data_IF_520321145359
#
_entry.id   IF_520321145359
#
_cell.length_a   1.000
_cell.length_b   1.000
_cell.length_c   1.000
_cell.angle_alpha   90.00
_cell.angle_beta   90.00
_cell.angle_gamma   90.00
#
_symmetry.space_group_name_H-M   'P 1'
#
loop_
_entity.id
_entity.type
_entity.pdbx_description
1 polymer ?
#
# COMPACT_ATOMS: atom_id res chain seq x y z
N UNK A 1 -11.31 14.92 14.86
CA UNK A 1 -12.57 15.83 14.45
C UNK A 1 -11.92 16.49 13.25
N UNK A 2 -13.06 16.47 12.55
CA UNK A 2 -13.07 16.56 10.89
C UNK A 2 -12.68 18.46 10.81
N UNK A 3 -11.68 18.50 10.25
CA UNK A 3 -10.66 19.62 9.73
C UNK A 3 -11.59 20.65 9.11
N UNK A 4 -12.55 20.82 9.12
CA UNK A 4 -14.23 21.91 8.14
C UNK A 4 -14.35 22.07 9.51
N UNK A 5 -14.71 21.31 10.45
CA UNK A 5 -15.96 21.69 11.79
C UNK A 5 -15.10 22.52 12.86
N UNK A 6 -13.63 22.50 13.22
CA UNK A 6 -12.83 22.85 13.33
C UNK A 6 -12.96 24.25 13.03
N UNK A 7 -12.32 24.58 11.18
CA UNK A 7 -12.10 25.46 11.05
C UNK A 7 -13.11 26.92 11.25
N UNK A 8 -14.33 26.39 11.45
CA UNK A 8 -15.94 27.00 11.64
C UNK A 8 -16.25 27.01 12.76
N UNK A 9 -15.71 26.13 14.14
CA UNK A 9 -15.88 26.37 15.18
C UNK A 9 -14.58 27.61 15.76
N UNK A 10 -13.47 27.99 15.10
CA UNK A 10 -12.27 28.98 15.44
C UNK A 10 -12.58 30.10 15.06
N UNK A 11 -13.19 30.33 13.66
CA UNK A 11 -13.41 31.34 12.97
C UNK A 11 -14.60 31.49 13.32
N UNK A 12 -15.71 31.29 13.71
CA UNK A 12 -16.89 31.73 14.60
C UNK A 12 -16.40 32.37 15.96
N UNK A 13 -15.48 31.87 16.98
CA UNK A 13 -14.98 32.28 17.66
C UNK A 13 -14.50 33.91 17.96
N UNK A 14 -13.34 33.67 16.92
CA UNK A 14 -12.29 34.54 16.13
C UNK A 14 -13.52 36.00 15.83
N UNK A 15 -14.41 35.47 15.07
CA UNK A 15 -15.14 36.84 14.98
C UNK A 15 -16.03 37.46 15.82
N UNK A 16 -16.40 36.56 16.80
CA UNK A 16 -17.13 36.99 18.21
C UNK A 16 -16.22 38.18 18.83
N UNK A 17 -15.00 37.02 19.04
CA UNK A 17 -13.99 38.14 20.05
C UNK A 17 -13.78 39.86 19.38
N UNK A 18 -13.83 39.53 18.26
CA UNK A 18 -13.70 40.94 17.48
C UNK A 18 -14.69 41.83 16.86
N UNK A 19 -16.14 41.44 17.43
CA UNK A 19 -17.55 41.97 17.22
C UNK A 19 -17.58 42.12 15.55
N UNK A 20 -16.99 41.22 14.73
CA UNK A 20 -16.96 41.53 13.39
C UNK A 20 -17.91 40.89 12.58
N UNK A 21 -18.66 41.53 11.93
CA UNK A 21 -20.05 41.29 11.07
C UNK A 21 -19.85 39.61 10.39
N UNK A 22 -18.73 39.76 9.20
CA UNK A 22 -17.96 38.73 8.28
C UNK A 22 -16.71 37.96 9.01
N UNK A 23 -16.66 36.72 8.79
CA UNK A 23 -15.51 36.38 8.64
C UNK A 23 -15.52 35.32 7.29
N UNK A 24 -13.97 35.20 7.25
CA UNK A 24 -13.64 34.41 5.92
C UNK A 24 -12.39 33.97 6.00
N UNK A 25 -12.23 32.15 5.92
CA UNK A 25 -10.69 31.57 5.86
C UNK A 25 -10.28 31.40 4.35
N UNK A 26 -9.38 31.62 3.94
CA UNK A 26 -8.92 31.46 2.71
C UNK A 26 -7.65 30.28 2.74
N UNK A 27 -7.55 28.58 3.02
CA UNK A 27 -6.27 28.04 2.30
C UNK A 27 -5.35 28.39 1.72
N UNK A 28 -4.18 27.92 1.64
CA UNK A 28 -3.40 28.18 0.56
C UNK A 28 -2.44 26.69 0.59
N UNK A 29 -2.87 26.32 -0.99
CA UNK A 29 -2.12 24.71 -0.88
C UNK A 29 -1.32 25.06 -1.95
N UNK A 30 -0.27 24.22 -1.69
CA UNK A 30 1.37 23.95 -2.67
C UNK A 30 2.07 25.59 -2.45
N UNK A 31 1.73 26.55 -1.22
CA UNK A 31 2.32 27.95 -1.59
C UNK A 31 1.68 28.73 -2.89
N UNK A 32 0.91 28.04 -3.55
CA UNK A 32 0.52 28.55 -5.06
C UNK A 32 -1.01 28.79 -5.07
N UNK A 33 -1.61 28.03 -4.72
CA UNK A 33 -2.92 28.77 -4.71
C UNK A 33 -3.59 28.88 -3.66
N UNK A 34 -4.48 30.32 -3.39
CA UNK A 34 -5.78 30.55 -2.43
C UNK A 34 -6.86 30.22 -2.48
N UNK A 35 -7.48 29.53 -1.72
CA UNK A 35 -9.13 29.39 -1.82
C UNK A 35 -9.35 29.26 -0.97
N UNK A 36 -10.87 29.86 -0.97
CA UNK A 36 -12.09 30.10 -0.14
C UNK A 36 -12.47 28.75 0.49
N UNK A 37 -12.32 28.54 1.94
CA UNK A 37 -12.82 27.39 2.90
C UNK A 37 -13.92 27.82 3.45
N UNK A 38 -13.92 29.05 3.91
CA UNK A 38 -15.41 29.03 4.98
C UNK A 38 -15.25 30.51 4.67
N UNK A 39 -16.79 30.78 4.81
CA UNK A 39 -17.57 32.18 5.08
C UNK A 39 -17.84 32.28 5.68
N UNK A 40 -18.51 33.24 6.91
CA UNK A 40 -19.72 33.67 7.82
C UNK A 40 -20.07 35.23 7.54
N UNK A 41 -21.16 35.82 7.27
CA UNK A 41 -21.63 37.11 7.32
C UNK A 41 -22.81 37.13 7.70
N UNK A 42 -22.70 37.39 9.60
CA UNK A 42 -24.10 37.46 10.53
C UNK A 42 -25.32 38.11 10.00
N UNK A 43 -24.72 39.90 9.34
CA UNK A 43 -25.95 40.29 9.23
C UNK A 43 -27.03 39.86 7.49
N UNK A 44 -26.05 39.62 7.56
CA UNK A 44 -26.84 38.56 5.70
C UNK A 44 -27.41 37.39 5.97
N UNK A 45 -27.41 36.46 7.20
CA UNK A 45 -27.21 35.63 7.40
C UNK A 45 -27.02 34.18 6.53
N UNK A 46 -25.74 34.32 6.20
CA UNK A 46 -25.25 33.81 4.80
C UNK A 46 -24.04 33.43 5.18
N UNK A 47 -23.74 31.74 4.62
CA UNK A 47 -22.51 31.18 5.57
C UNK A 47 -21.88 30.30 4.08
N UNK A 48 -20.64 30.02 3.84
CA UNK A 48 -20.48 29.08 3.12
C UNK A 48 -19.51 28.07 3.96
N UNK A 49 -19.65 26.70 4.36
CA UNK A 49 -18.81 25.72 5.05
C UNK A 49 -18.77 24.34 3.85
N UNK A 50 -17.88 24.50 3.07
CA UNK A 50 -17.53 22.90 2.50
C UNK A 50 -17.32 24.00 0.88
N UNK A 51 -17.30 23.16 -0.20
CA UNK A 51 -17.13 22.91 -1.44
C UNK A 51 -18.57 23.79 -2.35
N UNK A 52 -19.76 23.83 -1.55
CA UNK A 52 -20.90 24.53 -1.93
C UNK A 52 -20.86 26.26 -1.94
N UNK A 53 -21.08 26.55 -2.95
CA UNK A 53 -20.93 27.85 -3.88
C UNK A 53 -19.89 28.52 -4.03
N UNK A 54 -19.05 28.27 -4.09
CA UNK A 54 -17.57 29.11 -4.54
C UNK A 54 -17.50 30.09 -6.06
N UNK A 55 -19.08 30.21 -6.58
CA UNK A 55 -19.00 31.30 -7.43
C UNK A 55 -18.47 32.70 -7.56
N UNK A 56 -18.27 33.28 -6.75
CA UNK A 56 -17.76 34.67 -6.37
C UNK A 56 -16.14 34.61 -5.76
N UNK A 57 -15.49 33.62 -5.34
CA UNK A 57 -14.81 33.77 -5.02
C UNK A 57 -13.62 32.38 -5.46
N UNK A 58 -13.39 32.58 -6.70
CA UNK A 58 -12.32 31.19 -7.26
C UNK A 58 -11.25 31.19 -6.65
N UNK A 59 -10.90 30.14 -7.19
CA UNK A 59 -9.67 29.73 -6.64
C UNK A 59 -8.18 30.54 -7.32
N UNK A 60 -7.54 31.24 -6.83
CA UNK A 60 -6.46 32.17 -6.95
C UNK A 60 -5.33 31.55 -6.87
N UNK A 61 -4.28 31.31 -8.50
CA UNK A 61 -2.78 31.33 -8.41
C UNK A 61 -2.20 33.01 -8.23
N UNK A 62 -1.69 32.57 -6.89
CA UNK A 62 -0.78 33.41 -6.21
C UNK A 62 0.67 33.78 -7.33
N UNK A 63 1.34 33.25 -7.98
CA UNK A 63 2.00 33.03 -8.94
C UNK A 63 1.69 34.34 -10.03
N UNK A 64 0.30 34.24 -10.50
CA UNK A 64 0.36 35.58 -11.53
C UNK A 64 -0.15 36.31 -11.24
N UNK A 65 -1.15 36.17 -9.61
CA UNK A 65 -1.33 38.02 -8.78
C UNK A 65 0.12 38.62 -8.35
N UNK A 66 1.29 38.11 -7.90
CA UNK A 66 2.41 38.54 -7.51
C UNK A 66 3.14 39.92 -8.83
N UNK A 67 2.55 39.58 -9.63
CA UNK A 67 2.93 40.92 -10.80
C UNK A 67 1.84 41.93 -11.00
N UNK A 68 0.37 41.78 -10.47
CA UNK A 68 -0.22 42.40 -10.10
C UNK A 68 -0.29 44.19 -9.68
N UNK A 69 -0.44 44.95 -9.71
CA UNK A 69 -0.52 46.30 -9.22
C UNK A 69 -1.11 46.64 -7.99
N UNK A 70 -2.45 45.94 -8.38
CA UNK A 70 -3.32 46.02 -7.09
C UNK A 70 -3.49 44.01 -6.60
N UNK A 71 -3.69 43.99 -5.38
CA UNK A 71 -4.27 42.74 -4.75
C UNK A 71 -5.57 42.14 -4.03
N UNK A 72 -6.42 41.77 -4.08
CA UNK A 72 -7.14 41.51 -3.17
C UNK A 72 -6.51 41.25 -1.85
N UNK A 73 -7.37 41.92 -0.96
CA UNK A 73 -6.74 41.51 0.77
C UNK A 73 -6.17 40.37 0.88
N UNK A 74 -6.77 39.23 1.02
CA UNK A 74 -6.29 37.52 1.15
C UNK A 74 -5.00 37.62 0.30
N UNK A 75 -4.88 38.06 -0.93
CA UNK A 75 -3.66 37.71 -1.78
C UNK A 75 -2.64 38.27 -1.47
N UNK A 76 -2.80 40.42 -1.19
CA UNK A 76 -1.96 40.68 -0.53
C UNK A 76 -1.06 40.09 0.93
N UNK A 77 -1.92 39.93 1.87
CA UNK A 77 -2.05 39.52 3.00
C UNK A 77 -1.22 38.04 2.78
N UNK A 78 -1.55 37.03 1.82
CA UNK A 78 -0.83 36.01 1.45
C UNK A 78 0.47 35.77 0.85
N UNK A 79 1.01 36.99 0.19
CA UNK A 79 1.86 37.17 -0.26
C UNK A 79 3.33 37.92 0.16
N UNK A 80 2.41 38.71 1.23
CA UNK A 80 3.70 39.87 1.86
C UNK A 80 3.67 39.42 3.37
N UNK A 81 2.59 38.17 3.77
CA UNK A 81 2.92 38.07 5.12
C UNK A 81 2.38 39.20 5.77
N UNK A 82 2.05 40.20 5.72
CA UNK A 82 1.22 40.73 6.77
C UNK A 82 0.37 41.54 7.09
N UNK A 83 0.06 41.54 7.78
CA UNK A 83 -1.44 41.95 8.61
C UNK A 83 -2.19 43.55 8.21
N UNK A 84 -3.14 43.05 7.53
CA UNK A 84 -3.91 44.27 6.75
C UNK A 84 -4.55 44.54 8.23
N UNK A 85 -4.66 45.76 8.52
CA UNK A 85 -5.89 46.65 9.54
C UNK A 85 -6.10 47.75 8.95
N UNK A 86 -7.55 47.66 8.50
CA UNK A 86 -7.94 48.97 7.08
C UNK A 86 -9.07 49.75 7.78
N UNK A 87 -9.29 50.81 8.43
CA UNK A 87 -10.92 51.52 9.14
C UNK A 87 -11.26 51.66 7.64
N UNK A 88 -11.23 51.83 6.40
CA UNK A 88 -11.88 51.73 5.27
C UNK A 88 -11.30 50.92 4.21
N UNK A 89 -11.61 50.15 3.74
CA UNK A 89 -10.40 48.75 2.46
C UNK A 89 -10.71 50.09 1.30
N UNK A 90 -11.61 50.11 0.98
CA UNK A 90 -11.79 51.35 0.00
C UNK A 90 -11.17 52.45 -0.53
N UNK A 91 -10.45 52.89 0.55
CA UNK A 91 -9.62 53.81 0.87
C UNK A 91 -8.24 53.68 1.31
N UNK A 92 -7.87 52.03 0.81
CA UNK A 92 -6.18 51.80 0.79
C UNK A 92 -5.69 51.51 -0.53
N UNK A 93 -4.95 52.31 -0.07
CA UNK A 93 -3.69 52.13 -1.19
C UNK A 93 -3.00 50.87 -2.03
N UNK A 94 -3.23 50.61 -2.82
CA UNK A 94 -2.63 49.15 -3.44
C UNK A 94 -3.59 47.89 -3.73
N UNK A 95 -4.56 48.44 -2.66
CA UNK A 95 -5.25 46.93 -2.41
C UNK A 95 -6.44 47.23 -3.68
N UNK A 96 -7.00 45.81 -4.10
CA UNK A 96 -7.92 45.34 -5.24
C UNK A 96 -9.12 45.27 -4.45
N UNK A 97 -10.14 46.12 -4.47
CA UNK A 97 -11.52 46.03 -4.05
C UNK A 97 -12.91 45.57 -5.01
N UNK A 98 -12.65 45.13 -6.29
CA UNK A 98 -13.49 44.74 -7.15
C UNK A 98 -14.51 44.14 -7.18
N UNK A 99 -13.68 42.74 -6.19
CA UNK A 99 -14.38 41.05 -5.44
C UNK A 99 -15.33 41.84 -4.88
N UNK A 100 -14.58 42.78 -3.66
CA UNK A 100 -15.84 43.19 -2.48
C UNK A 100 -16.82 43.98 -2.58
N UNK A 101 -16.43 45.17 -4.14
CA UNK A 101 -17.48 45.55 -4.46
C UNK A 101 -18.56 44.92 -5.22
N UNK A 102 -18.22 43.77 -5.65
CA UNK A 102 -19.14 42.93 -6.33
C UNK A 102 -19.97 41.71 -5.58
N UNK A 103 -19.63 41.92 -4.46
CA UNK A 103 -19.99 40.92 -3.04
C UNK A 103 -21.19 42.02 -2.65
N UNK A 104 -20.58 43.27 -2.34
CA UNK A 104 -21.33 44.15 -1.71
C UNK A 104 -22.63 43.98 -2.43
N UNK A 105 -22.33 44.94 -3.61
CA UNK A 105 -23.58 44.96 -4.81
C UNK A 105 -24.29 43.97 -5.33
N UNK A 106 -24.13 42.46 -4.95
CA UNK A 106 -24.82 41.43 -4.58
C UNK A 106 -25.43 41.06 -3.77
N UNK A 107 -25.25 41.67 -2.40
CA UNK A 107 -25.99 41.08 -1.28
C UNK A 107 -26.70 42.61 -0.74
N UNK A 108 -26.59 43.50 -1.19
CA UNK A 108 -26.89 44.85 -0.16
C UNK A 108 -26.17 45.13 0.62
N UNK A 109 -24.95 44.89 0.58
CA UNK A 109 -23.84 44.54 1.64
C UNK A 109 -22.63 45.68 1.64
N UNK A 110 -22.48 46.51 3.09
CA UNK A 110 -21.12 47.41 2.51
C UNK A 110 -19.88 47.06 3.58
N UNK A 111 -19.23 46.72 2.90
CA UNK A 111 -17.61 46.43 3.80
C UNK A 111 -16.72 48.00 3.55
N UNK A 112 -17.03 47.56 4.74
CA UNK A 112 -15.85 49.12 5.43
C UNK A 112 -14.52 49.24 6.07
N UNK A 113 -14.47 48.58 7.19
CA UNK A 113 -13.19 47.67 7.97
C UNK A 113 -13.04 46.39 7.76
N UNK A 114 -11.96 46.39 7.57
CA UNK A 114 -11.10 45.08 7.23
C UNK A 114 -9.99 44.55 8.44
N UNK A 115 -10.17 43.65 8.70
CA UNK A 115 -7.98 43.11 9.13
C UNK A 115 -8.28 41.54 8.38
N UNK A 116 -7.58 41.43 7.82
CA UNK A 116 -6.76 39.98 6.91
C UNK A 116 -5.42 39.84 7.94
N UNK A 117 -5.30 38.14 8.37
CA UNK A 117 -4.29 37.84 8.72
C UNK A 117 -3.61 36.98 8.39
N UNK A 118 -1.94 36.85 7.99
CA UNK A 118 -1.87 35.63 7.48
C UNK A 118 -1.69 34.80 8.64
N UNK A 119 -1.77 33.03 8.25
CA UNK A 119 -1.45 31.69 9.13
C UNK A 119 -0.37 30.97 8.55
N UNK A 120 0.59 31.50 9.54
CA UNK A 120 2.41 30.90 8.75
C UNK A 120 2.37 29.71 10.26
N UNK A 121 3.45 28.93 9.73
CA UNK A 121 3.60 27.48 10.16
C UNK A 121 4.61 27.96 11.38
N UNK A 122 5.34 27.14 12.24
CA UNK A 122 7.13 27.49 12.66
C UNK A 122 8.31 27.41 11.74
N UNK A 123 7.78 27.16 10.49
CA UNK A 123 8.94 27.33 9.45
C UNK A 123 8.66 28.51 8.63
N UNK A 124 8.06 29.65 9.08
CA UNK A 124 7.50 30.53 8.03
C UNK A 124 6.69 29.91 6.94
N UNK A 125 6.04 29.27 6.81
CA UNK A 125 5.52 28.60 5.75
C UNK A 125 3.84 29.22 5.73
N UNK A 126 3.52 29.53 4.79
CA UNK A 126 1.92 30.38 4.73
C UNK A 126 0.77 29.41 4.58
N UNK A 127 0.28 28.82 5.56
CA UNK A 127 -1.19 27.89 5.52
C UNK A 127 -2.39 28.30 5.08
N UNK A 128 -2.33 29.86 5.40
CA UNK A 128 -3.79 30.16 4.72
C UNK A 128 -3.92 32.06 5.34
N UNK A 129 -4.83 32.03 5.86
CA UNK A 129 -4.97 33.88 5.47
C UNK A 129 -7.08 33.92 6.35
N UNK A 130 -6.95 34.15 7.22
CA UNK A 130 -8.10 34.38 8.27
C UNK A 130 -8.53 36.11 8.02
N UNK A 131 -9.12 36.65 7.84
CA UNK A 131 -10.12 38.02 6.68
C UNK A 131 -11.55 38.09 7.81
N UNK A 132 -11.14 39.25 8.39
CA UNK A 132 -12.61 39.83 9.09
C UNK A 132 -12.74 41.14 8.71
N UNK A 133 -14.16 41.59 8.59
CA UNK A 133 -14.86 42.23 7.58
C UNK A 133 -16.00 42.88 9.28
N UNK A 134 -15.98 44.62 9.17
CA UNK A 134 -17.13 45.07 9.79
C UNK A 134 -17.26 44.37 11.11
N UNK A 135 -15.88 45.33 11.88
CA UNK A 135 -16.05 45.12 13.38
C UNK A 135 -16.84 46.38 14.12
N UNK A 136 -17.84 46.02 14.84
CA UNK A 136 -19.38 47.07 15.62
C UNK A 136 -19.10 47.41 16.59
N UNK A 137 -19.17 48.65 17.15
CA UNK A 137 -18.95 49.24 18.44
C UNK A 137 -20.84 48.41 19.29
N UNK A 138 -20.80 48.66 20.39
CA UNK A 138 -22.06 48.40 21.81
C UNK A 138 -23.47 48.58 20.48
N UNK A 139 -23.23 50.00 20.01
CA UNK A 139 -24.10 50.54 18.97
C UNK A 139 -24.50 49.73 17.50
N UNK A 140 -24.19 48.91 17.57
CA UNK A 140 -24.11 48.27 15.98
C UNK A 140 -23.46 49.25 14.54
N UNK A 141 -22.62 49.99 15.43
CA UNK A 141 -21.89 51.06 14.38
C UNK A 141 -20.55 50.39 13.77
N UNK A 142 -20.49 50.80 12.62
CA UNK A 142 -18.98 49.85 12.33
C UNK A 142 -18.26 50.68 12.81
N UNK A 143 -16.84 50.60 13.03
CA UNK A 143 -15.66 51.14 13.73
C UNK A 143 -14.46 50.06 12.95
N UNK A 144 -13.70 50.80 13.23
CA UNK A 144 -12.23 50.11 12.82
C UNK A 144 -12.07 49.14 13.85
N UNK A 145 -11.15 48.51 13.85
CA UNK A 145 -10.38 47.31 14.44
C UNK A 145 -9.64 47.41 15.27
N UNK A 146 -9.49 47.32 16.56
CA UNK A 146 -8.62 47.79 17.38
C UNK A 146 -7.13 46.63 17.40
N UNK A 147 -6.63 47.37 18.47
CA UNK A 147 -5.12 46.90 18.48
C UNK A 147 -5.09 45.23 19.28
N UNK A 148 -6.04 45.36 20.12
CA UNK A 148 -6.48 44.79 21.26
C UNK A 148 -7.59 43.46 21.11
N UNK A 149 -8.26 43.49 19.84
CA UNK A 149 -9.44 43.09 19.12
C UNK A 149 -8.08 42.24 18.02
N UNK A 150 -7.36 42.98 17.72
CA UNK A 150 -6.61 42.41 16.37
C UNK A 150 -5.43 40.81 16.86
N UNK A 151 -4.82 41.66 18.44
CA UNK A 151 -4.36 40.67 19.10
C UNK A 151 -4.87 38.84 19.83
N UNK A 152 -6.25 39.32 20.20
CA UNK A 152 -6.98 38.20 20.51
C UNK A 152 -7.41 37.42 19.24
N UNK A 153 -8.38 38.45 17.99
CA UNK A 153 -7.98 36.92 16.94
C UNK A 153 -6.70 36.21 16.55
N UNK A 154 -5.77 37.32 16.37
CA UNK A 154 -3.95 36.39 16.08
C UNK A 154 -3.89 35.14 17.03
N UNK A 155 -4.85 35.05 18.41
CA UNK A 155 -3.90 34.15 18.89
C UNK A 155 -5.41 33.09 18.78
N UNK A 156 -6.59 33.64 18.52
CA UNK A 156 -7.25 32.14 18.23
C UNK A 156 -7.31 31.66 17.32
N UNK A 157 -6.72 32.28 15.86
CA UNK A 157 -6.58 31.87 14.49
C UNK A 157 -5.03 30.95 14.73
N UNK A 158 -4.29 31.65 16.01
CA UNK A 158 -3.21 30.18 15.78
C UNK A 158 -3.76 28.61 16.20
N UNK A 159 -4.85 29.05 16.45
CA UNK A 159 -5.77 27.29 16.48
C UNK A 159 -5.96 27.17 15.36
N UNK A 160 -6.10 27.36 14.27
CA UNK A 160 -6.49 27.24 12.74
C UNK A 160 -5.06 26.74 12.38
N UNK A 161 -3.61 27.73 12.56
CA UNK A 161 -1.94 26.79 12.15
C UNK A 161 -2.43 25.75 12.58
N UNK A 162 -2.39 25.41 13.88
CA UNK A 162 -2.00 24.46 14.06
C UNK A 162 -3.24 22.82 13.93
N UNK A 163 -3.78 22.93 13.41
CA UNK A 163 -4.96 22.48 12.77
C UNK A 163 -4.28 22.38 11.46
N UNK A 164 -4.08 22.84 10.77
CA UNK A 164 -3.36 22.85 9.55
C UNK A 164 -2.08 22.24 9.30
N UNK A 165 -1.41 22.68 10.54
CA UNK A 165 0.10 22.13 10.55
C UNK A 165 -0.49 20.16 10.84
N UNK A 166 -1.04 20.02 11.65
CA UNK A 166 -1.54 18.39 12.01
C UNK A 166 -2.30 18.10 10.86
N UNK A 167 -2.72 18.85 10.59
CA UNK A 167 -3.44 17.47 8.80
C UNK A 167 -2.66 17.74 8.07
N UNK A 168 -1.74 18.59 7.87
CA UNK A 168 -0.39 18.36 6.75
C UNK A 168 0.65 17.18 6.84
N UNK A 169 0.34 16.96 8.11
CA UNK A 169 1.74 16.23 8.95
C UNK A 169 0.84 14.72 8.57
N UNK A 170 -0.39 14.58 8.84
CA UNK A 170 -1.12 13.20 8.81
C UNK A 170 -0.89 13.40 7.66
N UNK A 171 -1.65 13.85 6.44
CA UNK A 171 -1.70 13.47 4.99
C UNK A 171 0.36 13.42 4.26
N UNK A 172 1.32 14.29 5.03
CA UNK A 172 2.38 13.19 4.04
C UNK A 172 3.24 11.97 5.03
N UNK A 173 2.59 11.97 6.18
CA UNK A 173 2.87 11.17 7.06
C UNK A 173 2.36 9.41 6.23
N UNK A 174 1.06 9.81 6.09
CA UNK A 174 0.36 8.54 5.20
C UNK A 174 0.69 8.75 3.20
N UNK A 175 1.13 9.85 3.23
CA UNK A 175 1.99 9.16 1.64
C UNK A 175 3.56 8.73 1.75
N UNK A 176 4.36 9.31 2.87
CA UNK A 176 5.52 8.68 2.65
C UNK A 176 5.06 7.33 3.53
N UNK A 177 4.23 6.25 3.83
CA UNK A 177 3.95 4.99 4.21
C UNK A 177 3.45 4.09 3.03
N UNK A 178 2.74 4.81 2.10
CA UNK A 178 2.01 4.21 0.81
C UNK A 178 3.23 4.20 0.21
N UNK A 179 4.47 5.10 -0.12
CA UNK A 179 5.39 4.99 -0.79
C UNK A 179 6.47 4.02 -0.37
N UNK A 180 6.35 3.61 0.66
CA UNK A 180 7.08 2.97 1.34
C UNK A 180 7.09 1.52 1.25
N UNK A 181 5.14 1.39 1.53
CA UNK A 181 4.84 -0.12 1.00
C UNK A 181 5.31 -0.48 -0.41
N UNK A 182 5.06 0.85 -1.28
CA UNK A 182 5.10 0.48 -2.85
C UNK A 182 6.54 0.02 -3.20
N UNK A 183 7.48 0.49 -2.50
CA UNK A 183 8.66 0.23 -2.74
C UNK A 183 9.27 -0.99 -2.02
N UNK A 184 9.12 -1.44 -1.24
CA UNK A 184 8.46 -2.94 -0.88
C UNK A 184 8.03 -4.04 -1.19
N UNK A 185 6.92 -3.70 -2.03
CA UNK A 185 6.26 -4.35 -3.14
C UNK A 185 7.03 -4.68 -4.46
N UNK A 186 7.83 -3.66 -4.97
CA UNK A 186 8.21 -3.27 -5.69
C UNK A 186 10.02 -4.46 -5.59
N UNK A 187 10.07 -4.22 -4.25
CA UNK A 187 11.56 -5.09 -3.80
C UNK A 187 11.50 -6.76 -4.08
N UNK A 188 10.12 -7.12 -3.52
CA UNK A 188 10.13 -7.90 -3.67
C UNK A 188 9.39 -8.91 -4.85
N UNK A 189 8.60 -8.31 -5.90
CA UNK A 189 8.19 -8.36 -7.06
C UNK A 189 9.95 -9.07 -8.19
N UNK A 190 11.04 -7.61 -7.50
CA UNK A 190 12.10 -7.47 -8.18
C UNK A 190 13.01 -9.32 -7.85
N UNK A 191 12.51 -9.96 -6.96
CA UNK A 191 13.55 -11.07 -6.31
C UNK A 191 12.81 -12.27 -6.79
N UNK A 192 11.75 -12.40 -8.01
CA UNK A 192 11.23 -13.73 -8.42
C UNK A 192 11.04 -13.01 -9.96
N UNK A 193 11.57 -13.16 -11.54
CA UNK A 193 11.44 -13.13 -12.58
C UNK A 193 9.99 -13.17 -13.00
N UNK A 194 9.59 -14.24 -12.12
CA UNK A 194 7.59 -14.34 -12.85
C UNK A 194 6.92 -13.55 -11.99
N UNK A 195 6.76 -12.59 -10.96
CA UNK A 195 6.03 -12.11 -10.46
C UNK A 195 5.82 -10.26 -10.95
N UNK A 196 7.04 -10.28 -12.46
CA UNK A 196 6.86 -8.61 -12.51
C UNK A 196 5.32 -8.25 -12.86
N UNK A 197 5.49 -6.68 -12.08
CA UNK A 197 3.61 -6.24 -12.06
C UNK A 197 3.01 -7.03 -10.99
N UNK A 198 3.09 -8.32 -10.49
CA UNK A 198 2.20 -8.70 -10.01
C UNK A 198 1.42 -8.20 -8.71
N UNK A 199 2.46 -7.62 -7.91
CA UNK A 199 1.95 -6.68 -6.55
C UNK A 199 1.63 -5.43 -7.26
N UNK A 200 1.88 -4.63 -8.33
CA UNK A 200 0.76 -3.54 -8.86
C UNK A 200 -0.66 -3.95 -9.17
N UNK A 201 -1.04 -5.31 -9.85
CA UNK A 201 -1.95 -5.57 -10.04
C UNK A 201 -3.12 -6.16 -8.86
N UNK A 202 -2.80 -6.48 -8.01
CA UNK A 202 -3.71 -7.13 -6.99
C UNK A 202 -4.58 -6.55 -6.30
N UNK A 203 -3.48 -5.33 -5.77
CA UNK A 203 -4.34 -4.13 -5.49
C UNK A 203 -5.88 -3.39 -6.11
N UNK A 204 -5.59 -3.14 -7.29
CA UNK A 204 -6.18 -2.83 -8.35
C UNK A 204 -7.80 -3.96 -8.40
N UNK A 205 -7.18 -5.48 -8.72
CA UNK A 205 -8.16 -6.49 -8.65
C UNK A 205 -9.30 -6.18 -7.45
N UNK A 206 -8.26 -6.46 -6.07
CA UNK A 206 -8.99 -6.51 -4.89
C UNK A 206 -10.13 -5.60 -4.66
N UNK A 207 -9.08 -4.12 -5.48
CA UNK A 207 -10.51 -3.13 -5.00
C UNK A 207 -12.04 -2.94 -5.80
N UNK A 208 -11.41 -3.43 -6.95
CA UNK A 208 -12.74 -3.53 -8.13
C UNK A 208 -13.50 -4.56 -7.40
N UNK A 209 -13.12 -6.21 -7.24
CA UNK A 209 -14.07 -7.12 -6.79
C UNK A 209 -14.84 -6.52 -5.10
N UNK A 210 -14.07 -6.09 -4.36
CA UNK A 210 -14.60 -5.46 -2.89
C UNK A 210 -15.92 -4.13 -3.34
N UNK A 211 -15.28 -3.11 -4.35
CA UNK A 211 -16.33 -2.40 -4.86
C UNK A 211 -17.57 -2.99 -5.78
N UNK A 212 -17.53 -3.86 -6.08
CA UNK A 212 -18.46 -4.96 -6.70
C UNK A 212 -19.23 -5.47 -5.36
N UNK A 213 -18.66 -5.77 -4.44
CA UNK A 213 -19.41 -6.69 -3.58
C UNK A 213 -20.15 -5.69 -2.68
N UNK A 214 -19.58 -4.45 -2.76
CA UNK A 214 -20.31 -3.08 -1.88
C UNK A 214 -21.53 -3.05 -2.51
N UNK A 215 -21.52 -2.58 -4.06
CA UNK A 215 -22.83 -2.11 -4.67
C UNK A 215 -23.61 -3.67 -4.99
N UNK A 216 -23.41 -4.87 -4.57
CA UNK A 216 -24.21 -5.42 -4.70
C UNK A 216 -25.66 -5.25 -3.59
N UNK A 217 -27.07 -5.38 -4.27
CA UNK A 217 -28.05 -5.06 -3.58
C UNK A 217 -28.99 -6.54 -3.27
N UNK A 218 -28.58 -7.36 -4.09
CA UNK A 218 -29.21 -8.75 -4.33
C UNK A 218 -28.05 -10.01 -3.47
N UNK A 219 -29.02 -11.35 -3.55
CA UNK A 219 -27.62 -12.23 -2.94
C UNK A 219 -27.30 -12.65 -1.53
N UNK A 220 -26.36 -12.94 -1.00
CA UNK A 220 -25.79 -12.90 -0.25
C UNK A 220 -24.89 -11.78 0.46
N UNK A 221 -24.90 -11.09 -0.66
CA UNK A 221 -23.59 -9.84 -0.52
C UNK A 221 -24.22 -8.53 0.17
N UNK A 222 -26.07 -8.27 -0.15
CA UNK A 222 -26.24 -7.32 0.10
C UNK A 222 -26.11 -6.64 1.54
N UNK A 223 -26.29 -7.19 2.08
CA UNK A 223 -25.58 -6.12 3.62
C UNK A 223 -24.24 -6.39 3.96
N UNK A 224 -23.17 -6.27 2.94
CA UNK A 224 -21.84 -6.29 2.77
C UNK A 224 -21.52 -5.02 2.48
N UNK A 225 -20.60 -4.33 3.77
CA UNK A 225 -20.14 -2.84 3.88
C UNK A 225 -18.99 -2.90 4.41
N UNK A 226 -18.60 -1.94 3.88
CA UNK A 226 -16.90 -1.95 4.27
C UNK A 226 -16.75 -0.12 4.70
N UNK A 227 -15.92 -0.07 6.11
CA UNK A 227 -15.59 1.41 6.39
C UNK A 227 -14.61 1.93 5.47
N UNK A 228 -14.29 3.35 5.69
CA UNK A 228 -13.33 3.88 4.89
C UNK A 228 -11.71 2.76 6.10
N UNK A 229 -11.61 2.39 7.35
CA UNK A 229 -11.08 1.91 7.54
C UNK A 229 -10.31 0.36 6.89
N UNK A 230 -11.93 -0.30 6.57
CA UNK A 230 -11.87 -1.53 5.79
C UNK A 230 -10.67 -1.45 4.48
N UNK A 231 -11.23 -0.08 3.60
CA UNK A 231 -10.92 -0.13 2.57
C UNK A 231 -9.19 0.36 2.85
N UNK A 232 -8.69 0.93 3.41
CA UNK A 232 -7.64 1.00 3.85
C UNK A 232 -7.28 -0.40 3.91
N UNK A 233 -7.55 -0.84 4.96
CA UNK A 233 -6.90 -1.85 5.27
C UNK A 233 -6.80 -2.96 4.23
N UNK A 234 -7.65 -3.39 3.18
CA UNK A 234 -7.83 -4.51 1.83
C UNK A 234 -6.71 -3.38 1.05
N UNK A 235 -6.36 -2.22 0.98
CA UNK A 235 -4.96 -1.75 0.42
C UNK A 235 -4.07 -2.00 0.79
N UNK A 236 -3.82 -1.89 1.95
CA UNK A 236 -2.01 -2.32 2.43
C UNK A 236 -2.11 -4.15 2.69
N UNK A 237 -3.27 -4.83 2.76
CA UNK A 237 -3.22 -6.31 3.01
C UNK A 237 -3.18 -6.50 0.98
N UNK A 238 -3.42 -6.14 0.55
CA UNK A 238 -3.29 -6.65 -1.15
C UNK A 238 -1.95 -6.13 -1.45
N UNK A 239 -1.40 -5.12 -1.02
CA UNK A 239 0.17 -4.86 -1.67
C UNK A 239 1.34 -5.50 -0.42
N UNK A 240 1.20 -5.86 0.50
CA UNK A 240 1.91 -6.75 1.27
C UNK A 240 1.65 -8.10 1.49
N UNK A 241 0.77 -8.88 0.52
CA UNK A 241 0.04 -9.61 0.65
C UNK A 241 1.42 -10.94 0.31
N UNK A 242 2.38 -10.56 -0.48
CA UNK A 242 3.05 -11.21 -0.81
C UNK A 242 4.81 -11.36 0.16
N UNK A 243 4.84 -10.04 1.24
CA UNK A 243 5.58 -10.39 1.91
C UNK A 243 6.34 -11.42 2.29
N UNK A 244 6.28 -11.99 2.73
CA UNK A 244 6.59 -13.50 3.36
C UNK A 244 7.66 -13.94 2.34
N UNK A 245 8.05 -13.51 0.96
CA UNK A 245 8.68 -13.93 0.27
C UNK A 245 10.11 -13.71 0.29
N UNK A 246 10.50 -12.09 1.13
CA UNK A 246 11.70 -11.88 1.53
C UNK A 246 12.28 -12.81 2.23
N UNK A 247 12.10 -13.13 3.24
CA UNK A 247 13.00 -14.49 4.21
C UNK A 247 12.79 -15.60 3.03
N UNK A 248 12.12 -16.04 2.60
CA UNK A 248 12.10 -17.31 1.52
C UNK A 248 13.01 -17.25 0.75
N UNK A 249 14.47 -18.26 0.73
CA UNK A 249 15.11 -18.57 -0.50
C UNK A 249 14.59 -18.59 -2.05
N UNK A 250 14.87 -18.03 -2.87
CA UNK A 250 14.55 -17.81 -4.32
C UNK A 250 14.49 -19.21 -5.04
N UNK A 251 15.29 -20.43 -4.27
CA UNK A 251 15.10 -21.85 -4.99
C UNK A 251 13.98 -22.61 -4.63
N UNK A 252 13.42 -21.72 -3.84
CA UNK A 252 12.05 -21.96 -2.77
C UNK A 252 10.86 -21.22 -3.55
N UNK A 253 10.65 -20.34 -3.66
CA UNK A 253 9.70 -19.34 -4.26
C UNK A 253 9.88 -19.63 -5.45
N UNK A 254 10.95 -20.08 -6.53
CA UNK A 254 10.57 -19.95 -8.14
C UNK A 254 10.72 -21.55 -8.36
N UNK A 255 10.67 -22.45 -7.38
CA UNK A 255 10.55 -24.43 -7.60
C UNK A 255 9.30 -24.62 -8.20
N UNK A 256 9.73 -24.59 -9.34
CA UNK A 256 8.82 -25.68 -10.68
C UNK A 256 8.44 -27.25 -10.01
N UNK A 257 9.19 -27.64 -9.51
CA UNK A 257 9.13 -28.96 -9.05
C UNK A 257 9.39 -29.38 -7.62
N UNK A 258 8.64 -30.51 -7.06
CA UNK A 258 9.06 -30.44 -5.32
C UNK A 258 10.44 -30.91 -5.01
N UNK A 259 11.26 -31.41 -6.22
CA UNK A 259 12.61 -32.72 -6.14
C UNK A 259 13.63 -31.32 -6.41
N UNK A 260 13.21 -29.55 -6.75
CA UNK A 260 13.19 -29.05 -7.25
C UNK A 260 14.33 -27.98 -5.93
N UNK A 261 15.87 -27.38 -6.27
CA UNK A 261 16.68 -26.29 -5.71
C UNK A 261 17.43 -26.25 -6.50
N UNK A 262 18.13 -26.56 -6.36
CA UNK A 262 19.38 -25.31 -7.69
C UNK A 262 19.37 -26.39 -8.76
N UNK A 263 18.92 -27.52 -9.16
CA UNK A 263 18.51 -28.24 -10.24
C UNK A 263 17.31 -29.12 -9.51
N UNK A 264 16.61 -29.73 -10.72
CA UNK A 264 15.72 -30.91 -10.46
C UNK A 264 16.50 -32.12 -10.32
N UNK A 265 16.32 -32.32 -9.07
CA UNK A 265 16.65 -33.12 -7.97
C UNK A 265 16.15 -34.96 -9.21
N UNK A 266 15.04 -35.09 -9.48
CA UNK A 266 14.85 -35.82 -9.99
C UNK A 266 15.24 -36.47 -10.86
N UNK A 267 16.45 -35.93 -11.47
CA UNK A 267 17.79 -36.92 -12.48
C UNK A 267 18.37 -37.63 -11.60
N UNK A 268 18.62 -37.42 -10.22
CA UNK A 268 19.56 -37.99 -9.43
C UNK A 268 18.62 -39.47 -9.00
N UNK A 269 17.42 -39.17 -8.61
CA UNK A 269 16.54 -40.72 -8.78
C UNK A 269 16.29 -41.41 -9.83
N UNK A 270 16.66 -41.08 -11.23
CA UNK A 270 16.38 -41.46 -12.35
C UNK A 270 17.44 -42.30 -12.41
N UNK A 271 18.66 -42.28 -12.07
CA UNK A 271 20.02 -42.42 -12.06
C UNK A 271 20.26 -43.85 -11.17
N UNK A 272 19.29 -43.34 -10.08
CA UNK A 272 19.16 -44.65 -8.70
C UNK A 272 18.17 -45.92 -9.75
N UNK A 273 17.13 -45.42 -10.64
CA UNK A 273 16.61 -46.41 -11.00
C UNK A 273 17.29 -47.10 -11.92
N UNK A 274 18.22 -46.47 -12.67
CA UNK A 274 19.31 -47.52 -13.73
C UNK A 274 19.86 -48.12 -13.39
N UNK A 275 20.73 -47.64 -11.84
CA UNK A 275 21.29 -48.83 -10.77
C UNK A 275 20.86 -49.94 -10.89
N UNK A 276 19.29 -49.63 -9.95
CA UNK A 276 18.13 -51.25 -10.00
C UNK A 276 18.23 -51.86 -11.05
N UNK A 277 17.68 -51.05 -12.35
CA UNK A 277 17.59 -51.98 -13.62
C UNK A 277 19.06 -52.72 -13.95
N UNK A 278 20.34 -51.90 -14.16
CA UNK A 278 21.17 -53.12 -13.80
C UNK A 278 21.82 -53.95 -13.10
N UNK A 279 21.19 -53.83 -11.90
CA UNK A 279 21.60 -54.77 -10.21
C UNK A 279 20.37 -56.45 -11.40
N UNK A 280 19.04 -55.80 -11.52
CA UNK A 280 18.52 -56.37 -11.97
C UNK A 280 18.97 -57.53 -12.96
N UNK A 281 19.61 -56.72 -13.75
CA UNK A 281 20.24 -57.42 -15.34
C UNK A 281 21.29 -58.26 -14.87
N UNK A 282 22.31 -57.66 -13.52
CA UNK A 282 23.28 -58.42 -13.55
C UNK A 282 22.85 -59.85 -12.63
N UNK A 283 21.65 -59.61 -11.86
CA UNK A 283 21.37 -60.63 -11.32
C UNK A 283 20.68 -62.12 -12.28
N UNK A 284 20.17 -61.92 -13.37
CA UNK A 284 19.65 -62.12 -14.17
C UNK A 284 20.75 -63.37 -14.51
N UNK A 285 21.44 -62.69 -15.35
CA UNK A 285 22.74 -63.04 -15.66
C UNK A 285 23.48 -64.14 -14.93
N UNK A 286 23.64 -63.74 -13.65
CA UNK A 286 24.24 -64.46 -12.97
C UNK A 286 23.23 -65.97 -12.56
N UNK A 287 22.05 -66.01 -12.32
CA UNK A 287 20.99 -66.73 -12.31
C UNK A 287 21.38 -67.43 -13.63
N UNK A 288 21.44 -67.36 -14.60
CA UNK A 288 21.26 -67.96 -16.01
C UNK A 288 22.31 -68.50 -15.89
N UNK A 289 23.71 -68.33 -15.77
CA UNK A 289 25.15 -68.79 -15.73
C UNK A 289 25.04 -69.84 -14.68
N UNK A 290 24.46 -69.66 -13.53
CA UNK A 290 24.52 -70.53 -12.26
C UNK A 290 23.75 -72.08 -12.76
N UNK A 291 22.88 -71.51 -14.10
CA UNK A 291 22.13 -72.79 -14.07
C UNK A 291 20.90 -72.94 -13.35
N UNK A 292 20.10 -71.92 -12.37
CA UNK A 292 19.62 -71.53 -11.05
C UNK A 292 18.00 -71.92 -11.76
N UNK A 293 18.01 -72.13 -12.67
CA UNK A 293 16.05 -72.25 -13.07
C UNK A 293 16.17 -72.08 -14.74
N UNK A 294 15.24 -72.35 -15.14
CA UNK A 294 14.91 -72.48 -16.65
C UNK A 294 14.83 -71.37 -17.27
N UNK A 295 15.52 -70.76 -18.58
CA UNK A 295 15.69 -69.21 -19.38
C UNK A 295 14.40 -68.85 -19.32
N UNK A 296 13.22 -69.48 -19.79
CA UNK A 296 12.05 -68.92 -19.98
C UNK A 296 11.61 -68.44 -18.88
N UNK A 297 11.38 -69.30 -17.63
CA UNK A 297 11.24 -68.44 -16.05
C UNK A 297 12.59 -67.15 -15.16
N UNK A 298 13.41 -67.20 -15.77
CA UNK A 298 14.35 -66.40 -15.50
C UNK A 298 14.10 -64.99 -16.27
N UNK A 299 14.39 -65.29 -17.34
CA UNK A 299 14.05 -64.07 -18.48
C UNK A 299 12.60 -63.24 -17.93
N UNK A 300 11.20 -64.19 -17.76
CA UNK A 300 9.85 -63.44 -17.22
C UNK A 300 9.73 -62.93 -15.92
N UNK A 301 10.72 -63.39 -14.93
CA UNK A 301 10.76 -62.60 -13.61
C UNK A 301 11.89 -61.38 -13.94
N UNK A 302 12.83 -61.22 -14.65
CA UNK A 302 13.45 -60.08 -15.00
C UNK A 302 12.46 -58.85 -15.82
N UNK A 303 11.68 -59.34 -16.67
CA UNK A 303 10.89 -58.33 -17.72
C UNK A 303 9.61 -58.02 -16.50
N UNK A 304 9.58 -58.90 -15.87
CA UNK A 304 8.58 -58.32 -14.14
C UNK A 304 8.96 -56.96 -13.44
N UNK A 305 10.78 -57.32 -13.05
CA UNK A 305 10.83 -56.69 -12.38
C UNK A 305 11.68 -55.29 -13.08
N UNK A 306 11.60 -55.34 -14.22
CA UNK A 306 11.71 -54.42 -14.83
C UNK A 306 10.34 -53.35 -15.12
N UNK A 307 9.52 -53.58 -15.52
CA UNK A 307 8.28 -53.09 -15.66
C UNK A 307 7.67 -52.82 -14.63
N UNK A 308 7.98 -53.44 -13.35
CA UNK A 308 7.59 -52.49 -12.37
C UNK A 308 8.80 -51.40 -11.58
N UNK A 309 9.74 -51.67 -12.03
CA UNK A 309 10.80 -50.42 -11.88
C UNK A 309 10.49 -48.91 -13.01
N UNK A 310 9.61 -49.43 -13.71
CA UNK A 310 9.47 -48.33 -15.00
C UNK A 310 8.03 -47.67 -14.57
N UNK A 311 7.02 -48.38 -14.21
CA UNK A 311 6.08 -47.77 -13.84
C UNK A 311 6.31 -47.38 -11.95
N UNK A 312 7.27 -47.63 -11.49
CA UNK A 312 7.53 -47.05 -10.42
C UNK A 312 7.88 -45.79 -10.36
N UNK A 313 8.98 -45.58 -11.15
CA UNK A 313 9.71 -44.48 -11.96
C UNK A 313 8.83 -43.46 -12.39
N UNK A 314 7.76 -44.01 -13.40
CA UNK A 314 6.65 -42.80 -13.84
C UNK A 314 5.93 -42.42 -12.92
N UNK A 315 5.43 -43.04 -11.34
CA UNK A 315 4.62 -42.59 -10.88
C UNK A 315 5.83 -41.78 -10.05
N UNK A 316 6.84 -41.51 -9.38
CA UNK A 316 7.52 -40.86 -8.87
C UNK A 316 7.75 -39.56 -9.39
N UNK A 317 8.27 -39.96 -10.81
CA UNK A 317 8.01 -38.77 -11.88
C UNK A 317 6.86 -37.47 -11.98
N UNK A 318 5.67 -38.61 -11.89
CA UNK A 318 4.47 -37.79 -11.81
C UNK A 318 4.36 -37.01 -10.51
N UNK A 319 4.28 -38.04 -9.41
CA UNK A 319 4.58 -36.98 -8.53
C UNK A 319 5.28 -35.80 -7.82
N UNK A 320 6.34 -35.59 -8.27
CA UNK A 320 7.14 -34.55 -8.59
C UNK A 320 6.93 -32.71 -9.23
N UNK A 321 5.72 -33.22 -10.05
CA UNK A 321 5.48 -32.00 -10.60
C UNK A 321 4.66 -31.17 -9.67
N UNK A 322 4.59 -29.85 -10.00
CA UNK A 322 3.85 -29.27 -8.97
C UNK A 322 2.98 -28.99 -8.29
N UNK A 323 2.14 -29.15 -9.75
CA UNK A 323 0.95 -29.43 -9.48
C UNK A 323 -0.11 -30.16 -9.56
N UNK A 324 0.40 -31.64 -8.97
CA UNK A 324 -0.10 -32.22 -8.10
C UNK A 324 -0.13 -32.85 -6.85
N UNK A 325 -1.43 -32.60 -6.37
CA UNK A 325 -1.91 -32.54 -5.24
C UNK A 325 -1.37 -34.28 -4.38
N UNK A 326 -0.57 -34.70 -3.81
CA UNK A 326 -0.37 -35.84 -2.96
C UNK A 326 -1.68 -36.58 -2.09
N UNK A 327 -3.02 -37.83 -2.42
CA UNK A 327 -3.37 -38.17 -1.14
C UNK A 327 -2.71 -39.19 -0.51
N UNK A 328 -3.13 -39.42 0.37
CA UNK A 328 -2.80 -40.52 1.65
C UNK A 328 -1.95 -41.53 1.13
N UNK A 329 -2.92 -42.73 -0.37
CA UNK A 329 -2.61 -43.58 -0.91
C UNK A 329 -0.80 -43.72 -1.91
N UNK A 330 -0.89 -42.39 -2.60
CA UNK A 330 0.18 -41.92 -2.87
C UNK A 330 1.51 -41.39 -2.43
N UNK A 331 1.10 -40.71 -0.83
CA UNK A 331 2.69 -41.38 -0.03
C UNK A 331 2.29 -42.69 0.41
N UNK A 332 1.48 -43.04 0.53
CA UNK A 332 2.30 -44.43 1.12
C UNK A 332 2.74 -45.37 0.14
N UNK A 333 2.57 -45.28 -1.23
CA UNK A 333 2.90 -45.96 -2.21
C UNK A 333 4.45 -44.98 -2.35
N UNK A 334 5.19 -43.84 -2.08
CA UNK A 334 6.19 -43.24 -2.22
C UNK A 334 6.99 -43.80 -1.39
N UNK A 335 6.22 -44.09 0.13
CA UNK A 335 7.27 -44.60 1.15
C UNK A 335 7.87 -46.06 0.90
N UNK A 336 6.69 -46.49 -0.01
CA UNK A 336 7.45 -47.93 -0.24
C UNK A 336 7.98 -47.89 -1.18
N UNK A 337 8.33 -47.30 -2.42
CA UNK A 337 9.25 -47.30 -3.05
C UNK A 337 10.39 -46.18 -2.43
N UNK A 338 10.77 -45.73 -1.41
CA UNK A 338 11.63 -45.19 -0.92
C UNK A 338 12.44 -46.42 -0.05
N UNK A 339 11.88 -47.14 0.13
CA UNK A 339 11.93 -48.65 1.22
C UNK A 339 13.24 -49.17 0.20
N UNK A 340 13.03 -49.02 -1.12
CA UNK A 340 13.81 -50.31 -2.02
C UNK A 340 15.53 -49.88 -1.76
N UNK A 341 16.13 -50.85 -1.98
CA UNK A 341 17.80 -50.52 -1.41
C UNK A 341 18.06 -50.78 -2.32
N UNK A 342 19.41 -50.37 -2.84
CA UNK A 342 20.84 -50.77 -3.69
C UNK A 342 22.01 -50.20 -3.39
N UNK A 343 22.90 -51.23 -3.80
CA UNK A 343 24.59 -51.18 -3.44
C UNK A 343 25.33 -49.87 -3.96
N UNK A 344 26.14 -49.25 -3.68
CA UNK A 344 26.51 -48.30 -3.53
C UNK A 344 28.61 -48.72 -3.18
N UNK A 345 28.94 -48.64 -4.26
CA UNK A 345 30.66 -49.31 -3.71
C UNK A 345 31.52 -48.44 -3.94
N UNK A 346 30.80 -47.20 -4.43
CA UNK A 346 32.08 -45.53 -4.34
C UNK A 346 31.43 -44.83 -2.49
N UNK A 347 32.88 -44.41 -1.84
CA UNK A 347 32.44 -43.97 -0.30
C UNK A 347 32.22 -43.09 -0.76
N UNK A 348 31.37 -42.69 0.29
CA UNK A 348 29.77 -41.54 0.57
C UNK A 348 30.57 -40.30 0.83
N UNK A 349 31.60 -40.45 1.96
CA UNK A 349 32.73 -39.03 2.45
C UNK A 349 32.79 -38.69 1.47
N UNK A 350 33.36 -39.02 0.20
CA UNK A 350 34.30 -38.22 -0.41
C UNK A 350 33.63 -37.59 -1.60
N UNK A 351 33.87 -35.97 -1.37
CA UNK A 351 33.68 -34.60 -2.29
C UNK A 351 32.67 -33.73 -0.99
N UNK A 352 31.77 -34.51 -0.16
CA UNK A 352 31.75 -33.69 0.92
C UNK A 352 32.41 -33.03 1.54
N UNK A 353 32.06 -31.00 1.87
CA UNK A 353 32.08 -30.20 2.96
C UNK A 353 32.40 -31.20 4.25
N UNK A 354 32.82 -30.18 5.30
CA UNK A 354 33.16 -30.39 6.55
C UNK A 354 31.94 -30.75 7.69
N UNK A 355 30.96 -29.71 7.12
CA UNK A 355 29.55 -29.48 7.43
C UNK A 355 28.46 -30.77 7.08
N UNK A 356 28.84 -31.11 6.17
CA UNK A 356 27.79 -32.61 5.23
C UNK A 356 28.39 -33.52 5.91
N UNK A 357 29.65 -33.96 6.11
CA UNK A 357 30.93 -34.94 7.02
C UNK A 357 29.76 -35.05 8.23
N UNK A 358 29.71 -34.14 8.86
CA UNK A 358 28.86 -34.17 10.28
C UNK A 358 27.61 -35.15 10.40
N UNK A 359 26.66 -34.73 9.22
CA UNK A 359 25.41 -35.14 9.00
C UNK A 359 25.29 -36.35 8.28
N UNK A 360 26.36 -36.63 8.05
CA UNK A 360 26.20 -38.46 7.30
C UNK A 360 26.36 -39.65 8.46
N UNK A 361 25.36 -40.19 8.70
CA UNK A 361 25.64 -41.22 9.80
C UNK A 361 25.91 -42.75 8.66
N UNK A 362 26.55 -43.32 9.04
CA UNK A 362 27.67 -43.98 9.35
C UNK A 362 27.31 -45.42 7.82
N UNK A 363 28.25 -45.32 6.85
CA UNK A 363 28.99 -46.70 6.74
C UNK A 363 28.00 -47.73 5.69
N UNK A 364 27.07 -48.02 5.50
CA UNK A 364 26.30 -48.83 4.64
C UNK A 364 26.60 -48.47 3.57
N UNK A 365 26.76 -49.90 2.59
CA UNK A 365 27.07 -49.75 1.19
C UNK A 365 24.81 -49.61 0.86
N UNK A 366 24.15 -50.14 1.27
CA UNK A 366 23.16 -50.14 1.27
C UNK A 366 22.36 -48.92 1.26
N UNK A 367 21.91 -48.32 0.00
CA UNK A 367 21.19 -46.81 0.20
C UNK A 367 19.84 -46.88 -0.55
N UNK A 368 19.08 -46.38 1.02
CA UNK A 368 17.79 -46.36 0.45
C UNK A 368 17.43 -45.37 -0.83
N UNK A 369 16.55 -45.20 -1.33
CA UNK A 369 15.58 -44.98 -2.64
C UNK A 369 15.96 -42.96 -2.26
N UNK A 370 15.31 -43.18 -0.89
CA UNK A 370 15.24 -41.99 -0.54
C UNK A 370 14.43 -40.65 -1.17
N UNK A 371 12.84 -40.55 -0.80
CA UNK A 371 12.23 -39.86 -1.73
C UNK A 371 11.32 -38.79 -1.01
N UNK A 372 12.26 -38.40 0.43
CA UNK A 372 11.59 -37.52 1.67
C UNK A 372 10.99 -36.56 1.48
N UNK A 373 11.50 -35.49 0.31
CA UNK A 373 11.39 -34.24 -0.27
C UNK A 373 9.98 -34.16 -1.47
N UNK A 374 9.76 -35.12 -1.91
CA UNK A 374 8.57 -35.19 -2.50
C UNK A 374 7.07 -35.26 -1.83
N UNK A 375 7.02 -36.12 -0.64
CA UNK A 375 5.79 -35.86 0.27
C UNK A 375 5.49 -34.60 0.48
N UNK A 376 6.41 -33.62 0.90
CA UNK A 376 6.44 -32.63 1.33
C UNK A 376 5.57 -31.14 0.66
N UNK A 377 4.44 -30.52 0.95
CA UNK A 377 3.74 -30.04 0.03
C UNK A 377 4.42 -28.79 -0.27
N UNK A 378 4.31 -28.32 -1.64
CA UNK A 378 5.34 -27.72 -2.44
C UNK A 378 4.42 -26.27 -2.60
N UNK A 379 4.56 -25.68 -0.65
CA UNK A 379 4.20 -24.30 -0.62
C UNK A 379 4.51 -23.40 -1.99
N UNK A 380 3.86 -23.43 -2.86
CA UNK A 380 4.02 -21.92 -3.59
C UNK A 380 2.98 -20.86 -2.30
N UNK A 381 3.84 -19.68 -1.81
CA UNK A 381 3.56 -19.00 -1.25
C UNK A 381 2.84 -18.00 -1.84
#
# INVERSE_FOLDING_TARGET
DDYPVIIEKVMRVARKACDADGCFFFSVSDNKYINLEYSRVNSLNVGISGTENMAFFPSVFLPDVKNRSRKAPSEYCALNREIINSPNIFQTTGIDTDLIAKFDDANNYSTISLLAIPLVDRKDNLLGVAQFTNAKDANGKIISFTTEAQKVVLSVCKLITIALENKNQKEAYSQLLESFIEVLARAIDAKSPYTGSHCQRVPIIARLLATAAVQETTGNLKTFEMSPDDWYTLHIASWLHDCGKVTTPEYIVDKATKLETIFNRIHEIRNRFEILRRDAHIEYLQKRLNNIDTKQHLQAEFVAKVKQLEEDFAFVAKCNTGDIELNDRDIARLEQISQIQFVRYFNRMLGLSWAERDNVENKDFYVHLSLIHISEPTRRV
#
